data_IF_681086181722
#
_entry.id   IF_681086181722
#
_cell.length_a   1.000
_cell.length_b   1.000
_cell.length_c   1.000
_cell.angle_alpha   90.00
_cell.angle_beta   90.00
_cell.angle_gamma   90.00
#
_symmetry.space_group_name_H-M   'P 1'
#
loop_
_entity.id
_entity.type
_entity.pdbx_description
1 polymer ?
#
# COMPACT_ATOMS: atom_id res chain seq x y z
N UNK A 1 7.09 11.09 -2.97
CA UNK A 1 6.28 11.95 -3.37
C UNK A 1 4.66 11.33 -3.90
N UNK A 2 4.17 10.27 -4.25
CA UNK A 2 2.96 9.87 -4.23
C UNK A 2 2.45 9.94 -2.87
N UNK A 3 3.08 9.01 -2.23
CA UNK A 3 2.36 8.80 -0.57
C UNK A 3 2.16 10.14 0.24
N UNK A 4 2.77 11.38 0.22
CA UNK A 4 2.55 12.35 0.52
C UNK A 4 0.89 13.33 0.17
N UNK A 5 1.36 13.45 -1.12
CA UNK A 5 -0.15 13.70 -2.01
C UNK A 5 -1.73 12.93 -1.80
N UNK A 6 -1.14 11.28 -1.50
CA UNK A 6 -2.11 10.55 -1.12
C UNK A 6 -2.90 11.05 1.01
N UNK A 7 -1.54 11.43 1.57
CA UNK A 7 -2.25 12.11 2.69
C UNK A 7 -2.70 13.48 3.00
N UNK A 8 -2.08 14.00 1.94
CA UNK A 8 -2.97 15.73 1.42
C UNK A 8 -4.18 15.62 0.74
N UNK A 9 -4.73 14.51 -0.21
CA UNK A 9 -5.86 14.46 -0.37
C UNK A 9 -6.67 13.83 0.68
N UNK A 10 -6.36 12.97 1.41
CA UNK A 10 -7.24 12.54 2.65
C UNK A 10 -7.85 13.36 3.30
N UNK A 11 -6.79 14.78 3.82
CA UNK A 11 -6.68 15.65 4.82
C UNK A 11 -7.91 16.20 3.64
N UNK A 12 -7.48 16.97 2.60
CA UNK A 12 -8.65 17.67 2.38
C UNK A 12 -10.26 17.21 1.61
N UNK A 13 -10.13 16.06 1.53
CA UNK A 13 -11.39 15.37 1.58
C UNK A 13 -12.28 15.75 2.84
N UNK A 14 -11.36 15.08 3.85
CA UNK A 14 -12.04 14.91 5.42
C UNK A 14 -12.76 16.50 5.49
N UNK A 15 -11.81 17.81 5.29
CA UNK A 15 -12.16 18.89 5.71
C UNK A 15 -13.03 19.31 5.10
N UNK A 16 -13.51 19.29 3.57
CA UNK A 16 -14.37 19.27 2.75
C UNK A 16 -15.71 18.93 2.85
N UNK A 17 -15.61 17.52 2.85
CA UNK A 17 -16.78 16.73 3.81
C UNK A 17 -17.50 17.12 4.93
N UNK A 18 -16.56 17.58 6.06
CA UNK A 18 -16.99 18.71 6.94
C UNK A 18 -17.81 19.71 6.51
N UNK A 19 -17.15 20.58 5.96
CA UNK A 19 -17.66 22.04 5.28
C UNK A 19 -18.86 21.72 5.15
N UNK A 20 -18.93 20.92 4.06
CA UNK A 20 -20.39 20.72 2.79
C UNK A 20 -21.51 19.86 3.75
N UNK A 21 -21.50 19.42 5.11
CA UNK A 21 -22.31 18.54 6.74
C UNK A 21 -22.30 20.10 6.85
N UNK A 22 -21.79 20.70 7.53
CA UNK A 22 -22.17 22.00 8.50
C UNK A 22 -22.53 22.90 7.66
N UNK A 23 -22.40 23.56 6.41
CA UNK A 23 -22.84 24.72 5.56
C UNK A 23 -24.56 24.07 5.23
N UNK A 24 -25.26 25.16 5.75
CA UNK A 24 -26.71 25.78 6.12
C UNK A 24 -27.21 26.60 4.82
N UNK A 25 -26.18 27.26 3.87
CA UNK A 25 -26.52 27.89 3.21
C UNK A 25 -26.77 27.32 1.56
N UNK A 26 -26.58 25.74 1.52
CA UNK A 26 -26.64 24.82 0.38
C UNK A 26 -28.18 23.97 0.26
N UNK A 27 -28.95 24.06 -0.65
CA UNK A 27 -30.31 23.33 -0.99
C UNK A 27 -29.77 21.70 -0.38
N UNK A 28 -30.23 20.72 -0.05
CA UNK A 28 -29.69 19.23 0.33
C UNK A 28 -29.68 18.42 -1.24
N UNK A 29 -30.23 18.86 -2.16
CA UNK A 29 -29.82 18.46 -3.44
C UNK A 29 -28.22 18.76 -4.20
N UNK A 30 -28.14 20.23 -3.67
CA UNK A 30 -26.65 20.34 -3.89
C UNK A 30 -25.42 19.88 -2.97
N UNK A 31 -26.08 19.74 -1.72
CA UNK A 31 -25.16 18.82 -0.94
C UNK A 31 -24.68 17.49 -1.37
N UNK A 32 -26.16 16.72 -1.61
CA UNK A 32 -25.66 15.57 -2.48
C UNK A 32 -24.60 14.97 -3.26
N UNK A 33 -24.87 16.27 -4.28
CA UNK A 33 -24.22 16.39 -5.89
C UNK A 33 -22.48 17.00 -5.45
N UNK A 34 -22.69 17.60 -4.55
CA UNK A 34 -21.03 17.76 -3.96
C UNK A 34 -20.60 16.31 -3.46
N UNK A 35 -21.14 15.81 -2.00
CA UNK A 35 -20.82 14.61 -1.89
C UNK A 35 -20.21 13.54 -2.58
N UNK A 36 -21.51 12.97 -3.45
CA UNK A 36 -21.15 12.59 -4.50
C UNK A 36 -20.09 12.63 -5.36
N UNK A 37 -19.88 13.46 -6.03
CA UNK A 37 -18.38 13.94 -6.48
C UNK A 37 -17.04 14.12 -5.92
N UNK A 38 -17.47 14.38 -4.54
CA UNK A 38 -16.24 13.68 -3.41
C UNK A 38 -15.80 12.42 -3.58
N UNK A 39 -17.04 11.59 -3.50
CA UNK A 39 -17.06 9.67 -2.99
C UNK A 39 -16.14 9.34 -4.26
N UNK A 40 -16.92 9.98 -6.04
CA UNK A 40 -16.13 9.51 -7.19
C UNK A 40 -14.35 10.19 -7.33
N UNK A 41 -14.01 11.25 -6.59
CA UNK A 41 -12.66 11.30 -6.47
C UNK A 41 -11.84 10.35 -5.68
N UNK A 42 -12.72 10.30 -4.22
CA UNK A 42 -12.24 9.29 -3.73
C UNK A 42 -11.47 7.81 -4.37
N UNK A 43 -12.72 7.45 -4.73
CA UNK A 43 -12.77 6.00 -5.75
C UNK A 43 -11.87 6.30 -6.65
N UNK A 44 -11.66 6.99 -7.20
CA UNK A 44 -10.72 7.25 -8.80
C UNK A 44 -9.38 7.32 -7.89
N UNK A 45 -9.38 8.13 -6.56
CA UNK A 45 -7.62 8.17 -6.40
C UNK A 45 -7.43 6.79 -5.74
N UNK A 46 -8.50 5.95 -4.76
CA UNK A 46 -7.97 4.45 -4.79
C UNK A 46 -7.59 3.68 -5.63
N UNK A 47 -8.48 3.81 -6.69
CA UNK A 47 -8.10 2.73 -7.96
C UNK A 47 -6.93 3.53 -8.26
N UNK A 48 -6.23 4.66 -8.64
CA UNK A 48 -4.71 4.77 -8.96
C UNK A 48 -3.86 4.41 -7.83
N UNK A 49 -4.21 4.69 -6.87
CA UNK A 49 -3.40 4.76 -6.04
C UNK A 49 -2.71 2.95 -5.49
N UNK A 50 -3.99 2.28 -6.06
CA UNK A 50 -3.56 0.38 -5.58
C UNK A 50 -2.44 0.38 -7.03
N UNK A 51 -2.02 0.96 -8.18
CA UNK A 51 -1.06 1.53 -8.67
C UNK A 51 0.05 2.28 -8.78
N UNK A 52 -0.13 3.13 -7.46
CA UNK A 52 0.80 3.66 -6.79
C UNK A 52 2.15 3.19 -5.64
N UNK A 53 1.03 2.54 -5.20
CA UNK A 53 1.65 1.77 -3.68
C UNK A 53 2.13 0.45 -3.92
N UNK A 54 2.47 -0.24 -5.67
CA UNK A 54 2.67 -1.35 -5.40
C UNK A 54 4.50 -1.93 -4.19
N UNK A 55 5.10 -1.09 -4.61
CA UNK A 55 6.43 -0.97 -4.36
C UNK A 55 6.25 -1.48 -2.47
N UNK A 56 5.27 -0.92 -2.02
CA UNK A 56 5.17 -1.15 -0.73
C UNK A 56 4.78 -3.10 -0.28
N UNK A 57 3.98 -3.03 -1.13
CA UNK A 57 3.02 -4.73 -1.12
C UNK A 57 4.27 -5.23 -1.60
N UNK A 58 4.59 -5.18 -2.64
CA UNK A 58 5.83 -6.22 -3.78
C UNK A 58 6.89 -6.64 -2.81
N UNK A 59 7.51 -5.73 -1.75
CA UNK A 59 8.99 -6.12 -1.31
C UNK A 59 7.90 -6.63 0.14
N UNK A 60 7.11 -6.22 0.69
CA UNK A 60 6.39 -7.14 1.85
C UNK A 60 5.92 -8.33 1.41
N UNK A 61 5.61 -8.63 0.31
CA UNK A 61 4.92 -10.40 -0.34
C UNK A 61 6.46 -10.38 -0.66
N UNK A 62 7.29 -10.27 -0.90
CA UNK A 62 8.47 -11.04 -1.26
C UNK A 62 9.31 -11.02 -0.37
N UNK A 63 9.37 -10.35 1.46
CA UNK A 63 9.73 -10.89 2.06
C UNK A 63 8.79 -11.90 2.68
N UNK A 64 7.60 -11.71 3.45
CA UNK A 64 6.63 -12.76 3.36
C UNK A 64 6.63 -13.84 2.62
N UNK A 65 7.12 -14.53 1.54
CA UNK A 65 7.22 -15.51 1.07
C UNK A 65 8.85 -15.76 1.35
N UNK A 66 9.42 -15.63 0.82
CA UNK A 66 11.07 -16.08 1.94
C UNK A 66 10.48 -16.75 2.99
N UNK A 67 10.20 -15.86 4.17
CA UNK A 67 9.56 -16.31 5.43
C UNK A 67 9.09 -17.61 5.56
N UNK A 68 7.87 -17.59 4.66
CA UNK A 68 6.88 -18.83 4.82
C UNK A 68 8.10 -19.96 4.07
N UNK A 69 8.49 -19.39 3.18
CA UNK A 69 9.20 -20.53 2.37
C UNK A 69 10.23 -21.22 3.90
N UNK A 70 10.87 -20.65 4.33
CA UNK A 70 11.78 -21.19 5.40
C UNK A 70 11.05 -22.16 6.92
N UNK A 71 10.03 -21.27 6.79
CA UNK A 71 8.53 -21.89 8.20
C UNK A 71 8.51 -23.48 7.33
N UNK A 72 8.27 -23.30 6.06
CA UNK A 72 7.87 -24.73 5.28
C UNK A 72 9.33 -25.54 5.07
N UNK A 73 10.86 -25.32 5.23
CA UNK A 73 11.52 -26.28 5.38
C UNK A 73 12.07 -26.35 6.64
N UNK A 74 11.33 -25.69 7.74
CA UNK A 74 11.59 -26.15 9.22
C UNK A 74 10.34 -27.30 9.58
N UNK A 75 9.38 -26.92 8.89
CA UNK A 75 8.20 -28.37 9.11
C UNK A 75 8.23 -29.27 8.68
N UNK A 76 9.51 -29.30 7.40
CA UNK A 76 9.15 -30.76 6.52
C UNK A 76 10.59 -30.76 6.25
N UNK A 77 11.42 -30.74 6.44
CA UNK A 77 12.89 -31.01 6.20
C UNK A 77 13.85 -30.02 7.10
N UNK A 78 13.93 -29.53 8.81
CA UNK A 78 14.54 -29.57 9.19
C UNK A 78 15.83 -29.18 9.25
N UNK A 79 16.39 -30.13 9.10
CA UNK A 79 17.87 -30.91 8.44
C UNK A 79 18.33 -29.19 7.41
N UNK A 80 17.49 -29.11 6.69
CA UNK A 80 18.04 -28.24 5.69
C UNK A 80 17.86 -26.16 5.99
N UNK A 81 17.64 -26.34 7.02
CA UNK A 81 17.09 -24.87 7.73
C UNK A 81 18.55 -24.00 7.59
N UNK A 82 19.83 -24.59 8.06
CA UNK A 82 20.66 -23.99 8.39
C UNK A 82 21.61 -23.61 7.24
N UNK A 83 21.81 -24.60 5.94
CA UNK A 83 21.98 -24.32 4.71
C UNK A 83 20.90 -23.65 3.76
N UNK A 84 19.67 -23.72 4.00
CA UNK A 84 18.65 -22.39 3.58
C UNK A 84 19.30 -21.07 3.61
N UNK A 85 19.57 -21.00 5.34
CA UNK A 85 19.84 -19.59 6.11
C UNK A 85 21.39 -19.20 5.32
N UNK A 86 22.10 -20.30 4.90
CA UNK A 86 23.57 -19.84 4.36
C UNK A 86 23.06 -19.35 2.36
N UNK A 87 22.47 -20.20 2.39
CA UNK A 87 21.88 -19.73 0.63
C UNK A 87 21.16 -18.44 0.75
N UNK A 88 20.44 -18.13 1.44
CA UNK A 88 19.80 -16.60 1.42
C UNK A 88 20.61 -15.02 1.76
N UNK A 89 21.78 -16.04 2.53
CA UNK A 89 22.63 -14.79 2.75
C UNK A 89 23.07 -14.45 1.59
N UNK A 90 24.09 -15.70 0.94
CA UNK A 90 24.76 -15.37 -0.24
C UNK A 90 23.41 -14.93 -1.56
N UNK A 91 22.50 -15.29 -1.68
CA UNK A 91 21.52 -14.85 -2.30
C UNK A 91 21.55 -12.85 -2.01
N UNK A 92 20.95 -12.78 -0.95
CA UNK A 92 20.79 -11.55 -0.99
C UNK A 92 22.24 -10.35 -1.21
N UNK A 93 23.47 -10.69 -1.42
CA UNK A 93 24.50 -10.27 -1.94
C UNK A 93 24.27 -10.40 -3.52
N UNK A 94 23.59 -11.00 -3.79
CA UNK A 94 23.28 -11.06 -5.28
C UNK A 94 22.24 -10.11 -5.55
N UNK A 95 21.32 -10.11 -4.78
CA UNK A 95 20.32 -9.15 -5.31
C UNK A 95 20.89 -7.50 -5.02
N UNK A 96 21.97 -7.54 -3.83
CA UNK A 96 22.28 -6.24 -3.55
C UNK A 96 23.01 -5.51 -5.13
N UNK A 97 23.55 -6.46 -5.94
CA UNK A 97 24.87 -6.08 -7.12
C UNK A 97 23.44 -5.73 -8.06
N UNK A 98 22.35 -6.54 -7.91
CA UNK A 98 21.41 -6.33 -9.33
C UNK A 98 20.50 -5.06 -9.33
N UNK A 99 20.41 -4.85 -7.97
CA UNK A 99 18.89 -3.73 -7.78
C UNK A 99 20.05 -2.48 -6.96
N UNK A 100 21.25 -2.22 -6.99
CA UNK A 100 21.82 -0.95 -6.56
C UNK A 100 21.91 -0.28 -7.88
N UNK A 101 21.03 0.22 -8.69
CA UNK A 101 21.18 1.46 -9.86
C UNK A 101 21.34 2.32 -8.90
#
# INVERSE_FOLDING_TARGET
MARGMLTAFVLYFENTMDEIKRTEALPVSEKAKLIQGLGDSYSKMVASSKRLLPEVSEMATAIKTITMFGDYIQANKPELINEFADLLEGFGKTLDKEFKA
#
